data_IF_357223081480
#
_entry.id   IF_357223081480
#
_cell.length_a   1.000
_cell.length_b   1.000
_cell.length_c   1.000
_cell.angle_alpha   90.00
_cell.angle_beta   90.00
_cell.angle_gamma   90.00
#
_symmetry.space_group_name_H-M   'P 1'
#
loop_
_entity.id
_entity.type
_entity.pdbx_description
1 polymer ?
#
# COMPACT_ATOMS: atom_id res chain seq x y z
N UNK A 1 -1.93 13.10 22.20
CA UNK A 1 -3.12 12.05 21.25
C UNK A 1 -2.80 11.26 20.12
N UNK A 2 -2.14 9.80 19.59
CA UNK A 2 -1.53 9.56 18.32
C UNK A 2 -2.91 8.59 17.96
N UNK A 3 -3.36 9.05 17.00
CA UNK A 3 -4.44 8.43 15.93
C UNK A 3 -3.40 7.03 15.38
N UNK A 4 -4.25 5.83 15.14
CA UNK A 4 -3.78 5.04 14.08
C UNK A 4 -3.93 4.84 13.17
N UNK A 5 -3.60 4.83 12.09
CA UNK A 5 -3.90 5.22 10.65
C UNK A 5 -3.53 3.54 10.05
N UNK A 6 -3.99 3.51 9.20
CA UNK A 6 -3.66 1.77 8.37
C UNK A 6 -4.39 2.27 7.06
N UNK A 7 -3.57 2.65 6.04
CA UNK A 7 -3.52 2.63 4.68
C UNK A 7 -3.82 1.46 4.22
N UNK A 8 -4.42 1.36 3.87
CA UNK A 8 -4.45 0.14 2.97
C UNK A 8 -4.79 0.30 0.75
N UNK A 9 -4.04 -0.72 0.21
CA UNK A 9 -4.08 -0.40 -0.94
C UNK A 9 -4.66 -1.99 -1.95
N UNK A 10 -5.34 -1.85 -2.33
CA UNK A 10 -5.53 -3.45 -3.26
C UNK A 10 -6.37 -2.92 -4.75
N UNK A 11 -4.99 -3.77 -5.17
CA UNK A 11 -5.39 -3.31 -6.73
C UNK A 11 -6.22 -4.06 -7.38
N UNK A 12 -6.83 -4.91 -7.23
CA UNK A 12 -8.89 -5.70 -7.20
C UNK A 12 -9.44 -4.85 -6.81
N UNK A 13 -9.38 -3.46 -6.58
CA UNK A 13 -10.41 -2.63 -5.88
C UNK A 13 -11.19 -2.73 -5.11
N UNK A 14 -10.49 -4.69 -4.31
CA UNK A 14 -11.50 -4.79 -2.82
C UNK A 14 -11.73 -3.98 -1.81
N UNK A 15 -12.32 -4.16 -0.62
CA UNK A 15 -12.32 -3.44 0.55
C UNK A 15 -11.61 -4.58 1.69
N UNK A 16 -11.16 -3.78 2.74
CA UNK A 16 -10.76 -4.70 3.71
C UNK A 16 -12.41 -5.95 4.35
N UNK A 17 -12.73 -5.38 4.39
CA UNK A 17 -14.22 -6.06 4.75
C UNK A 17 -14.39 -7.81 3.58
N UNK A 18 -13.37 -7.79 2.55
CA UNK A 18 -13.43 -8.44 1.77
C UNK A 18 -12.20 -9.77 2.94
N UNK A 19 -11.54 -9.28 2.88
CA UNK A 19 -10.22 -10.08 4.23
C UNK A 19 -10.79 -9.85 5.87
N UNK A 20 -11.73 -10.60 5.76
CA UNK A 20 -11.88 -10.39 7.30
C UNK A 20 -10.83 -10.38 8.54
N UNK A 21 -10.69 -11.91 8.34
CA UNK A 21 -9.34 -12.40 8.93
C UNK A 21 -7.67 -11.67 9.02
N UNK A 22 -7.38 -10.79 7.79
CA UNK A 22 -6.47 -10.31 7.54
C UNK A 22 -6.80 -8.40 8.41
N UNK A 23 -7.79 -8.03 8.60
CA UNK A 23 -8.20 -7.41 9.40
C UNK A 23 -8.59 -7.35 10.73
N UNK A 24 -8.77 -8.09 11.26
CA UNK A 24 -8.18 -8.94 12.26
C UNK A 24 -7.18 -8.94 13.35
N UNK A 25 -6.15 -10.07 12.34
CA UNK A 25 -4.56 -10.06 12.60
C UNK A 25 -4.52 -8.90 12.68
N UNK A 26 -4.61 -7.68 11.51
CA UNK A 26 -3.59 -6.10 11.79
C UNK A 26 -3.96 -5.64 13.01
N UNK A 27 -5.64 -5.58 13.36
CA UNK A 27 -5.54 -4.92 14.20
C UNK A 27 -5.73 -5.54 16.00
N UNK A 28 -5.37 -6.65 16.18
CA UNK A 28 -4.67 -7.14 17.12
C UNK A 28 -3.49 -7.18 17.54
N UNK A 29 -2.66 -7.30 16.28
CA UNK A 29 -0.86 -6.75 16.25
C UNK A 29 -0.72 -5.59 16.58
N UNK A 30 -1.76 -4.72 16.30
CA UNK A 30 -1.30 -3.03 16.01
C UNK A 30 -1.70 -2.46 18.07
N UNK A 31 -2.71 -3.50 18.43
CA UNK A 31 -3.64 -3.00 19.92
C UNK A 31 -2.44 -3.54 20.58
N UNK A 32 -2.11 -4.61 20.30
CA UNK A 32 -0.57 -5.68 21.03
C UNK A 32 0.08 -4.63 21.23
N UNK A 33 1.05 -3.80 20.29
CA UNK A 33 2.23 -2.94 19.82
C UNK A 33 1.75 -1.75 21.02
N UNK A 34 0.86 -1.47 20.64
CA UNK A 34 -0.01 0.20 21.69
C UNK A 34 0.78 -0.32 22.79
N UNK A 35 -0.18 -1.32 23.42
CA UNK A 35 -0.14 -1.60 24.61
C UNK A 35 1.20 -1.89 25.48
N UNK A 36 2.28 -2.48 24.37
CA UNK A 36 3.75 -2.56 25.01
C UNK A 36 4.01 -1.27 25.03
N UNK A 37 3.80 -0.20 24.25
CA UNK A 37 4.70 1.08 24.34
C UNK A 37 4.13 2.37 24.86
N UNK A 38 2.95 2.02 25.70
CA UNK A 38 2.18 2.85 26.56
C UNK A 38 1.43 4.10 25.81
N UNK A 39 1.55 3.78 24.79
CA UNK A 39 1.04 4.66 23.51
C UNK A 39 -0.57 5.42 24.27
N UNK A 40 -1.00 6.50 24.73
CA UNK A 40 -1.46 6.89 25.36
C UNK A 40 -2.84 7.50 24.28
N UNK A 41 -4.04 7.34 23.97
CA UNK A 41 -5.11 7.64 22.80
C UNK A 41 -5.90 8.39 22.98
N UNK A 42 -6.45 9.10 22.29
CA UNK A 42 -7.50 9.86 22.34
C UNK A 42 -8.83 9.29 23.43
N UNK A 43 -9.69 9.88 24.66
CA UNK A 43 -10.54 9.42 25.23
C UNK A 43 -11.87 9.55 24.85
N UNK A 44 -11.67 9.58 23.60
CA UNK A 44 -12.76 9.68 22.35
C UNK A 44 -12.92 7.93 22.01
N UNK A 45 -13.27 7.28 22.41
CA UNK A 45 -13.66 5.84 21.93
C UNK A 45 -12.20 4.83 21.83
N UNK A 46 -12.53 4.46 23.12
CA UNK A 46 -11.27 2.74 23.31
C UNK A 46 -11.20 2.31 21.44
N UNK A 47 -10.11 1.98 21.33
CA UNK A 47 -9.68 1.17 20.18
C UNK A 47 -9.72 1.53 18.62
N UNK A 48 -10.07 3.02 18.29
CA UNK A 48 -10.42 3.02 16.79
C UNK A 48 -9.09 2.92 16.09
N UNK A 49 -8.66 2.06 15.58
CA UNK A 49 -7.90 2.11 14.22
C UNK A 49 -8.84 2.32 13.07
N UNK A 50 -7.89 3.37 12.53
CA UNK A 50 -8.80 3.75 11.03
C UNK A 50 -8.10 3.21 9.95
N UNK A 51 -8.92 2.85 8.97
CA UNK A 51 -8.61 2.18 7.98
C UNK A 51 -8.92 2.91 7.21
N UNK A 52 -7.80 2.93 5.97
CA UNK A 52 -8.15 4.74 4.84
C UNK A 52 -7.39 3.97 3.60
N UNK A 53 -8.22 3.83 3.06
CA UNK A 53 -8.47 2.99 1.47
C UNK A 53 -7.57 4.04 0.73
N UNK A 54 -6.58 3.58 -0.24
CA UNK A 54 -5.96 4.41 -0.85
C UNK A 54 -6.45 4.02 -2.06
N UNK A 55 -6.41 5.38 -2.88
CA UNK A 55 -6.87 5.21 -4.36
C UNK A 55 -5.86 4.54 -5.72
N UNK A 56 -6.09 3.63 -6.15
CA UNK A 56 -5.11 2.65 -6.99
C UNK A 56 -5.50 2.35 -8.26
N UNK A 57 -4.77 2.45 -9.43
CA UNK A 57 -4.60 1.62 -10.81
C UNK A 57 -5.52 0.31 -10.32
N UNK A 58 -6.42 0.07 -11.04
CA UNK A 58 -7.25 -1.37 -10.33
C UNK A 58 -6.48 -1.80 -11.42
N UNK A 59 -5.90 -3.69 -11.37
CA UNK A 59 -5.92 -4.58 -12.72
C UNK A 59 -6.88 -5.77 -12.47
N UNK A 60 -7.33 -6.35 -13.92
CA UNK A 60 -8.10 -7.13 -14.37
C UNK A 60 -8.00 -8.39 -14.33
N UNK A 61 -6.84 -8.97 -14.14
CA UNK A 61 -5.66 -10.30 -14.00
C UNK A 61 -6.09 -10.52 -12.49
N UNK A 62 -5.96 -11.50 -11.97
CA UNK A 62 -5.40 -11.98 -10.26
C UNK A 62 -3.47 -11.99 -10.31
N UNK A 63 -2.91 -12.00 -11.47
CA UNK A 63 -1.78 -12.41 -10.96
C UNK A 63 -0.54 -11.05 -10.94
N UNK A 64 -0.89 -9.43 -11.57
CA UNK A 64 -0.03 -8.53 -11.63
C UNK A 64 -0.40 -7.39 -10.68
N UNK A 65 -0.79 -8.30 -9.57
CA UNK A 65 -1.03 -7.39 -7.93
C UNK A 65 0.84 -7.19 -7.00
N UNK A 66 1.40 -7.74 -7.28
CA UNK A 66 3.21 -7.53 -7.04
C UNK A 66 2.99 -6.26 -8.16
N UNK A 67 3.46 -6.26 -9.34
CA UNK A 67 3.64 -5.01 -10.03
C UNK A 67 3.09 -3.80 -10.27
N UNK A 68 1.43 -3.91 -9.82
CA UNK A 68 0.86 -2.80 -9.19
C UNK A 68 1.26 -2.21 -8.55
N UNK A 69 1.53 -3.05 -7.12
CA UNK A 69 2.14 -2.19 -6.14
C UNK A 69 3.39 -1.67 -6.47
N UNK A 70 4.60 -2.07 -6.76
CA UNK A 70 5.92 -1.92 -7.41
C UNK A 70 5.67 -0.57 -7.90
N UNK A 71 5.07 -0.62 -8.94
CA UNK A 71 4.48 0.89 -9.84
C UNK A 71 4.41 1.92 -8.92
N UNK A 72 3.61 1.45 -8.10
CA UNK A 72 2.56 2.52 -7.02
C UNK A 72 3.91 3.25 -6.35
N UNK A 73 4.63 2.06 -5.41
CA UNK A 73 5.56 2.91 -5.15
C UNK A 73 6.76 3.88 -5.45
N UNK A 74 7.20 3.23 -6.95
CA UNK A 74 8.08 3.72 -7.48
C UNK A 74 7.46 5.14 -7.61
N UNK A 75 6.23 5.34 -8.54
CA UNK A 75 6.16 6.49 -8.67
C UNK A 75 5.58 7.53 -7.24
N UNK A 76 5.05 7.05 -6.37
CA UNK A 76 5.33 7.86 -4.80
C UNK A 76 6.46 8.62 -4.77
N UNK A 77 7.60 7.39 -4.73
CA UNK A 77 9.01 8.02 -4.13
C UNK A 77 9.35 8.96 -5.93
N UNK A 78 9.21 8.65 -6.63
CA UNK A 78 9.31 9.78 -7.93
C UNK A 78 9.10 11.10 -7.57
N UNK A 79 7.89 11.34 -7.47
CA UNK A 79 7.23 12.58 -7.05
C UNK A 79 7.74 13.02 -5.82
N UNK A 80 8.40 13.05 -4.82
CA UNK A 80 9.00 12.69 -3.82
C UNK A 80 8.04 12.88 -2.56
N UNK A 81 7.24 12.46 -3.11
CA UNK A 81 5.96 11.91 -1.68
C UNK A 81 6.52 11.53 -0.38
N UNK A 82 6.67 11.78 0.80
CA UNK A 82 7.09 11.43 2.03
C UNK A 82 5.90 10.52 2.65
N UNK A 83 5.15 11.19 2.33
CA UNK A 83 3.53 10.02 2.86
C UNK A 83 2.80 9.11 1.52
N UNK A 84 1.86 8.12 1.80
CA UNK A 84 1.13 7.87 0.99
C UNK A 84 -0.05 8.63 0.83
N UNK A 85 -0.03 8.72 -0.54
CA UNK A 85 -1.35 9.49 -0.45
C UNK A 85 -2.14 8.74 -0.61
N UNK A 86 -4.00 9.46 -0.17
CA UNK A 86 -5.21 8.60 -0.24
C UNK A 86 -5.70 8.63 -1.61
N UNK A 87 -5.42 9.98 -2.29
CA UNK A 87 -5.33 10.12 -3.99
C UNK A 87 -4.64 9.54 -4.61
N UNK A 88 -4.40 8.73 -5.72
CA UNK A 88 -4.10 8.57 -6.76
C UNK A 88 -2.87 10.04 -7.28
N UNK A 89 -2.17 10.35 -7.75
CA UNK A 89 -1.60 11.19 -8.16
C UNK A 89 -1.87 11.37 -9.71
N UNK A 90 -2.05 13.31 -9.75
CA UNK A 90 -3.21 13.22 -11.09
C UNK A 90 -2.06 13.17 -12.34
N UNK A 91 -0.70 13.44 -11.99
CA UNK A 91 -0.05 13.19 -12.92
C UNK A 91 0.26 11.67 -13.70
N UNK A 92 -0.33 10.68 -12.61
CA UNK A 92 -0.19 9.33 -13.56
C UNK A 92 -1.51 8.84 -13.03
N UNK A 93 -2.51 9.46 -12.90
CA UNK A 93 -4.37 8.99 -12.63
C UNK A 93 -4.71 8.17 -13.81
N UNK A 94 -4.44 6.89 -13.45
CA UNK A 94 -5.44 6.46 -14.73
C UNK A 94 -6.06 5.39 -13.77
N UNK A 95 -7.23 4.25 -14.42
CA UNK A 95 -7.91 3.60 -13.78
C UNK A 95 -7.46 2.23 -13.98
N UNK A 96 -6.65 1.94 -14.79
CA UNK A 96 -6.06 0.80 -14.78
C UNK A 96 -4.81 0.75 -15.53
N UNK A 97 -3.34 0.50 -14.91
CA UNK A 97 -2.18 0.72 -15.92
C UNK A 97 -2.56 -0.32 -17.37
N UNK A 98 -1.98 0.31 -18.05
CA UNK A 98 -1.86 -0.28 -19.42
C UNK A 98 -0.33 -1.60 -19.28
N UNK A 99 -0.14 -2.27 -20.63
CA UNK A 99 0.55 -3.76 -20.23
C UNK A 99 2.11 -2.65 -20.44
N UNK A 100 2.09 -2.08 -21.47
CA UNK A 100 3.23 -1.14 -21.11
C UNK A 100 3.89 -0.54 -19.92
N UNK A 101 2.94 -0.04 -18.79
CA UNK A 101 3.59 0.28 -18.49
C UNK A 101 3.80 -0.60 -16.93
N UNK A 102 3.62 -1.62 -16.86
CA UNK A 102 3.74 -3.22 -16.22
C UNK A 102 4.51 -3.70 -16.92
N UNK A 103 5.12 -3.14 -18.27
CA UNK A 103 6.39 -4.25 -18.99
C UNK A 103 7.34 -3.38 -18.41
N UNK A 104 7.29 -2.16 -18.32
CA UNK A 104 8.30 -1.27 -17.90
C UNK A 104 8.83 -1.27 -16.48
N UNK A 105 7.95 -1.63 -15.39
CA UNK A 105 8.36 -1.97 -14.25
C UNK A 105 8.54 -3.63 -13.75
N UNK A 106 8.07 -4.58 -14.84
CA UNK A 106 9.00 -5.62 -14.94
C UNK A 106 10.59 -5.60 -14.96
N UNK A 107 10.41 -5.16 -16.31
CA UNK A 107 12.20 -4.54 -17.15
C UNK A 107 13.15 -3.67 -16.26
N UNK A 108 12.53 -2.95 -15.31
CA UNK A 108 13.07 -2.23 -14.30
C UNK A 108 13.40 -2.77 -13.23
N UNK A 109 12.47 -3.63 -12.56
CA UNK A 109 13.20 -5.20 -11.77
C UNK A 109 13.58 -5.56 -12.10
N UNK A 110 13.63 -6.05 -12.99
CA UNK A 110 14.95 -7.25 -14.00
C UNK A 110 16.26 -6.42 -13.92
N UNK A 111 16.18 -5.60 -14.42
CA UNK A 111 17.90 -4.60 -14.82
C UNK A 111 17.74 -4.42 -13.09
N UNK A 112 17.67 -4.51 -12.17
CA UNK A 112 17.92 -3.75 -10.55
C UNK A 112 18.54 -5.57 -10.03
N UNK A 113 17.65 -6.69 -10.38
CA UNK A 113 18.48 -7.75 -9.83
C UNK A 113 19.25 -8.11 -10.52
N UNK A 114 19.28 -7.96 -11.72
CA UNK A 114 20.80 -8.23 -12.95
C UNK A 114 22.06 -7.37 -12.28
N UNK A 115 21.62 -6.39 -12.02
CA UNK A 115 22.53 -5.63 -11.30
C UNK A 115 23.64 -5.64 -10.46
N UNK A 116 22.40 -6.11 -9.19
CA UNK A 116 22.76 -6.68 -7.64
C UNK A 116 23.29 -8.05 -8.39
N UNK A 117 23.31 -9.00 -8.86
CA UNK A 117 23.59 -10.07 -8.99
C UNK A 117 24.86 -9.89 -9.80
N UNK A 118 25.13 -9.24 -10.83
CA UNK A 118 27.01 -9.22 -11.18
C UNK A 118 27.43 -8.06 -10.31
N UNK A 119 27.09 -7.73 -9.34
CA UNK A 119 27.78 -7.20 -8.19
C UNK A 119 27.84 -7.85 -6.57
N UNK A 120 27.68 -9.10 -6.89
CA UNK A 120 27.79 -10.15 -5.55
C UNK A 120 28.62 -11.12 -5.54
#
# INVERSE_FOLDING_TARGET
>A
MVQLLVYYLDSLGNDWTTYPDMKVLIDTVLQAFRAQRDIQTSRMGANSITWIKVACPQQRNQIDCGYFMLRFMRDTLALGRLKIPTDYFDEFKCAFYTKDQVDEIKEEWCQFMIKLNVCS
#
